data_IF_941534445871
#
_entry.id   IF_941534445871
#
_cell.length_a   1.000
_cell.length_b   1.000
_cell.length_c   1.000
_cell.angle_alpha   90.00
_cell.angle_beta   90.00
_cell.angle_gamma   90.00
#
_symmetry.space_group_name_H-M   'P 1'
#
loop_
_entity.id
_entity.type
_entity.pdbx_description
1 polymer ?
#
# COMPACT_ATOMS: atom_id res chain seq x y z
N UNK A 1 35.97 2.24 -19.97
CA UNK A 1 34.42 1.83 -20.31
C UNK A 1 34.29 1.19 -19.03
N UNK A 2 33.44 2.13 -18.23
CA UNK A 2 32.90 2.22 -16.72
C UNK A 2 32.88 0.94 -16.07
N UNK A 3 32.60 0.06 -15.44
CA UNK A 3 32.55 -0.49 -14.72
C UNK A 3 31.51 -0.37 -13.23
N UNK A 4 30.49 0.01 -14.06
CA UNK A 4 29.26 -0.30 -13.16
C UNK A 4 29.33 -0.92 -11.97
N UNK A 5 29.35 0.34 -10.77
CA UNK A 5 29.17 -0.37 -9.48
C UNK A 5 28.14 -0.97 -8.92
N UNK A 6 27.24 -2.13 -9.62
CA UNK A 6 26.01 -2.75 -8.61
C UNK A 6 26.25 -2.85 -7.04
N UNK A 7 25.50 -1.25 -6.60
CA UNK A 7 25.84 -1.00 -5.30
C UNK A 7 25.00 -1.86 -4.38
N UNK A 8 25.15 -3.26 -4.03
CA UNK A 8 24.59 -4.15 -3.37
C UNK A 8 24.20 -3.38 -2.18
N UNK A 9 22.60 -3.36 -2.68
CA UNK A 9 21.39 -2.32 -1.62
C UNK A 9 21.10 -3.58 -0.53
N UNK A 10 22.02 -3.26 0.57
CA UNK A 10 22.39 -3.46 1.84
C UNK A 10 20.51 -3.66 2.31
N UNK A 11 19.77 -4.64 2.37
CA UNK A 11 18.86 -5.06 3.08
C UNK A 11 18.47 -4.30 4.43
N UNK A 12 17.77 -3.54 4.52
CA UNK A 12 17.56 -2.75 5.83
C UNK A 12 17.50 -3.76 7.41
N UNK A 13 17.93 -3.52 8.67
CA UNK A 13 17.32 -4.53 9.55
C UNK A 13 16.45 -4.08 9.77
N UNK A 14 14.85 -4.40 9.59
CA UNK A 14 13.87 -3.98 9.94
C UNK A 14 12.95 -5.15 11.19
N UNK A 15 12.77 -4.51 12.28
CA UNK A 15 11.93 -5.35 13.16
C UNK A 15 10.72 -5.39 13.13
N UNK A 16 9.94 -6.26 13.59
CA UNK A 16 8.57 -6.96 13.53
C UNK A 16 7.98 -5.34 14.00
N UNK A 17 8.35 -4.57 14.86
CA UNK A 17 7.67 -3.44 15.93
C UNK A 17 7.74 -2.99 14.64
N UNK A 18 9.08 -2.06 14.16
CA UNK A 18 9.18 -1.15 13.17
C UNK A 18 8.35 -0.99 11.98
N UNK A 19 8.06 -2.52 11.67
CA UNK A 19 7.41 -2.98 10.54
C UNK A 19 5.82 -2.33 10.89
N UNK A 20 5.22 -2.34 11.72
CA UNK A 20 4.19 -2.27 12.48
C UNK A 20 3.93 -0.93 12.16
N UNK A 21 5.01 -0.01 12.75
CA UNK A 21 4.86 1.38 13.23
C UNK A 21 4.72 1.38 11.28
N UNK A 22 5.23 1.41 10.72
CA UNK A 22 5.46 2.37 9.29
C UNK A 22 4.27 2.21 8.73
N UNK A 23 3.73 0.74 8.76
CA UNK A 23 2.44 -0.22 8.16
C UNK A 23 1.09 1.28 8.65
N UNK A 24 1.04 1.12 9.77
CA UNK A 24 0.09 2.01 10.38
C UNK A 24 0.36 3.35 10.14
N UNK A 25 1.37 4.03 9.82
CA UNK A 25 1.32 5.28 9.78
C UNK A 25 1.67 6.03 8.57
N UNK A 26 1.92 5.00 7.37
CA UNK A 26 1.47 4.89 5.95
C UNK A 26 -0.48 4.63 5.77
N UNK A 27 -1.03 4.06 6.46
CA UNK A 27 -2.31 4.06 6.39
C UNK A 27 -2.88 5.29 6.84
N UNK A 28 -2.34 5.68 8.07
CA UNK A 28 -2.74 7.44 8.14
C UNK A 28 -2.30 8.32 7.10
N UNK A 29 -1.60 8.40 5.93
CA UNK A 29 -1.03 9.11 5.80
C UNK A 29 -0.11 10.18 5.94
N UNK A 30 0.88 9.29 6.63
CA UNK A 30 1.44 10.36 7.74
C UNK A 30 2.89 10.31 6.65
N UNK A 31 3.53 11.40 7.11
CA UNK A 31 4.74 11.64 5.49
C UNK A 31 5.92 11.25 6.30
N UNK A 32 7.51 11.27 5.50
CA UNK A 32 8.56 10.39 5.54
C UNK A 32 9.06 11.04 6.77
N UNK A 33 9.03 12.10 6.78
CA UNK A 33 9.46 13.03 7.93
C UNK A 33 9.19 12.85 9.45
N UNK A 34 7.64 12.22 9.12
CA UNK A 34 6.97 12.14 10.86
C UNK A 34 7.60 10.85 11.12
N UNK A 35 7.24 10.14 9.88
CA UNK A 35 7.74 8.34 10.56
C UNK A 35 9.15 8.20 10.70
N UNK A 36 10.37 8.96 10.35
CA UNK A 36 11.37 8.95 10.95
C UNK A 36 11.77 9.72 11.72
N UNK A 37 11.27 10.39 12.25
CA UNK A 37 10.99 10.96 13.96
C UNK A 37 10.45 9.98 14.73
N UNK A 38 9.40 8.90 14.50
CA UNK A 38 8.62 7.89 15.10
C UNK A 38 9.85 7.00 15.48
N UNK A 39 10.10 6.68 14.23
CA UNK A 39 11.38 5.54 14.01
C UNK A 39 12.70 5.41 14.92
N UNK A 40 12.65 7.54 15.67
CA UNK A 40 14.00 7.64 16.10
C UNK A 40 15.13 7.81 14.97
N UNK A 41 15.36 7.51 13.68
CA UNK A 41 16.08 7.92 13.17
C UNK A 41 16.74 8.86 12.08
N UNK A 42 18.10 9.25 11.44
CA UNK A 42 18.24 9.86 10.34
C UNK A 42 17.29 9.61 9.25
N UNK A 43 17.02 10.84 8.55
CA UNK A 43 15.77 10.72 7.28
C UNK A 43 15.87 10.02 6.44
N UNK A 44 17.38 9.63 6.19
CA UNK A 44 18.00 9.27 4.70
C UNK A 44 17.57 7.17 5.13
N UNK A 45 17.91 6.94 6.70
CA UNK A 45 18.08 5.83 7.05
C UNK A 45 16.27 5.18 6.85
N UNK A 46 15.32 6.03 7.54
CA UNK A 46 14.15 6.01 7.75
C UNK A 46 13.71 5.59 6.28
N UNK A 47 13.98 6.79 5.20
CA UNK A 47 13.38 6.71 3.74
C UNK A 47 13.82 5.58 3.51
N UNK A 48 14.87 4.81 3.65
CA UNK A 48 15.33 2.97 3.20
C UNK A 48 14.56 2.07 3.33
N UNK A 49 14.28 2.67 4.86
CA UNK A 49 13.37 1.18 5.79
C UNK A 49 11.75 1.22 5.46
N UNK A 50 11.40 2.40 4.86
CA UNK A 50 10.00 2.74 4.82
C UNK A 50 9.45 2.22 2.97
N UNK A 51 10.86 2.37 2.00
CA UNK A 51 10.58 2.41 0.39
C UNK A 51 10.36 0.55 0.89
N UNK A 52 11.93 0.01 1.51
CA UNK A 52 11.37 -1.79 1.77
C UNK A 52 10.65 -2.30 2.29
N UNK A 53 9.49 -1.41 3.35
CA UNK A 53 8.43 -2.02 4.04
C UNK A 53 7.59 -1.45 3.08
N UNK A 54 7.14 -0.58 2.27
CA UNK A 54 6.04 -0.74 1.19
C UNK A 54 6.39 -1.46 0.37
N UNK A 55 7.49 -2.16 -0.35
CA UNK A 55 7.83 -3.15 -1.46
C UNK A 55 7.27 -4.81 -0.56
N UNK A 56 7.77 -4.96 0.63
CA UNK A 56 6.89 -6.03 1.16
C UNK A 56 5.73 -6.10 1.32
N UNK A 57 4.96 -4.76 1.53
CA UNK A 57 3.28 -5.01 1.80
C UNK A 57 2.54 -4.08 0.43
N UNK A 58 3.33 -4.07 -0.65
CA UNK A 58 2.97 -4.25 -1.77
C UNK A 58 1.96 -4.94 -2.33
N UNK A 59 0.33 -4.71 -2.70
CA UNK A 59 -0.48 -5.24 -3.43
C UNK A 59 0.41 -6.13 -4.63
N UNK A 60 -0.64 -7.36 -4.83
CA UNK A 60 -0.21 -7.82 -6.04
C UNK A 60 -1.93 -8.11 -7.49
N UNK A 61 -1.31 -8.05 -8.20
CA UNK A 61 -2.14 -8.61 -9.20
C UNK A 61 -2.65 -9.61 -9.30
N UNK A 62 -4.19 -9.49 -9.17
CA UNK A 62 -4.88 -10.88 -9.15
C UNK A 62 -5.19 -11.54 -7.55
N UNK A 63 -4.87 -9.94 -6.30
CA UNK A 63 -5.66 -10.27 -4.96
C UNK A 63 -6.62 -9.33 -4.68
N UNK A 64 -7.81 -10.25 -4.04
CA UNK A 64 -8.70 -9.80 -3.66
C UNK A 64 -8.82 -9.02 -2.47
N UNK A 65 -9.44 -7.91 -2.15
CA UNK A 65 -9.02 -6.61 -1.45
C UNK A 65 -11.03 -6.07 -0.68
N UNK A 66 -10.98 -6.23 0.30
CA UNK A 66 -11.79 -5.22 0.68
C UNK A 66 -11.29 -3.63 0.81
N UNK A 67 -12.43 -3.06 0.70
CA UNK A 67 -12.24 -1.27 0.86
C UNK A 67 -13.80 -1.15 1.35
N UNK A 68 -13.69 0.38 1.49
CA UNK A 68 -14.41 1.09 1.66
C UNK A 68 -14.80 2.45 0.55
N UNK A 69 -16.11 2.51 0.08
CA UNK A 69 -16.19 3.40 -0.47
C UNK A 69 -18.02 4.35 -0.20
N UNK A 70 -16.95 5.93 0.42
CA UNK A 70 -18.57 6.44 1.15
C UNK A 70 -19.58 5.56 2.06
N UNK A 71 -18.48 4.45 2.99
CA UNK A 71 -18.85 4.22 3.93
C UNK A 71 -19.51 3.02 4.15
N UNK A 72 -19.74 2.36 2.50
CA UNK A 72 -20.03 1.13 2.31
C UNK A 72 -19.11 0.34 2.00
N UNK A 73 -19.28 -1.44 1.97
CA UNK A 73 -18.20 -2.13 1.90
C UNK A 73 -17.97 -2.06 0.73
N UNK A 74 -16.88 -2.18 0.04
CA UNK A 74 -16.78 -2.94 -1.04
C UNK A 74 -15.43 -4.15 -1.51
N UNK A 75 -15.66 -5.23 -2.31
CA UNK A 75 -14.84 -5.85 -2.46
C UNK A 75 -14.54 -5.69 -4.16
N UNK A 76 -13.16 -6.24 -4.61
CA UNK A 76 -12.53 -6.47 -5.39
C UNK A 76 -11.46 -6.76 -6.07
N UNK A 77 -11.04 -7.43 -7.52
CA UNK A 77 -10.08 -7.88 -7.24
C UNK A 77 -9.12 -6.81 -8.34
N UNK A 78 -7.92 -6.87 -7.65
CA UNK A 78 -6.83 -6.00 -8.06
C UNK A 78 -6.64 -6.21 -9.43
N UNK A 79 -6.19 -5.22 -10.92
CA UNK A 79 -5.74 -5.99 -12.22
C UNK A 79 -4.86 -5.26 -12.85
N UNK A 80 -4.29 -3.87 -12.13
CA UNK A 80 -2.71 -3.52 -12.20
C UNK A 80 -2.98 -2.55 -10.96
N UNK A 81 -1.65 -2.52 -10.99
CA UNK A 81 -0.73 -1.54 -9.83
C UNK A 81 -0.11 -0.28 -10.78
N UNK A 82 -0.56 0.69 -9.88
CA UNK A 82 -0.17 1.90 -10.25
C UNK A 82 1.25 2.26 -9.09
N UNK A 83 1.96 3.57 -8.87
CA UNK A 83 2.60 3.59 -7.75
C UNK A 83 2.08 3.60 -6.60
N UNK A 84 0.97 4.08 -5.89
CA UNK A 84 0.72 4.38 -4.48
C UNK A 84 -0.89 3.43 -4.35
N UNK A 85 -1.40 3.44 -5.25
CA UNK A 85 -3.03 2.96 -5.86
C UNK A 85 -3.15 1.18 -6.54
N UNK A 86 -3.94 1.42 -6.84
CA UNK A 86 -4.52 0.10 -8.07
C UNK A 86 -5.57 0.25 -8.80
N UNK A 87 -5.93 -0.36 -9.84
CA UNK A 87 -7.01 -0.55 -10.65
C UNK A 87 -7.81 -1.66 -9.90
N UNK A 88 -8.95 -1.68 -9.65
CA UNK A 88 -9.30 -2.64 -9.05
C UNK A 88 -11.10 -2.92 -9.65
N UNK A 89 -11.45 -4.25 -10.06
CA UNK A 89 -12.39 -4.62 -10.84
C UNK A 89 -13.27 -5.41 -9.71
N UNK A 90 -14.77 -4.32 -9.49
CA UNK A 90 -15.45 -4.53 -8.51
C UNK A 90 -16.33 -5.44 -8.71
N UNK A 91 -16.26 -6.35 -7.53
CA UNK A 91 -17.33 -7.95 -7.28
C UNK A 91 -18.35 -7.32 -7.02
N UNK A 92 -19.53 -7.35 -7.80
CA UNK A 92 -20.86 -6.51 -7.04
C UNK A 92 -21.46 -7.87 -6.51
N UNK A 93 -21.10 -9.18 -6.67
CA UNK A 93 -21.80 -10.20 -6.03
C UNK A 93 -21.75 -10.19 -4.29
N UNK A 94 -20.44 -9.35 -4.02
CA UNK A 94 -19.87 -9.16 -2.47
C UNK A 94 -19.66 -7.59 -2.45
N UNK A 95 -20.54 -6.89 -2.80
CA UNK A 95 -20.19 -5.41 -2.46
C UNK A 95 -21.79 -4.93 -2.18
N UNK A 96 -21.58 -3.52 -1.74
CA UNK A 96 -23.09 -3.12 -1.71
C UNK A 96 -23.61 -2.57 -2.69
N UNK A 97 -24.91 -3.33 -3.19
CA UNK A 97 -25.93 -2.57 -4.30
C UNK A 97 -26.08 -1.38 -4.76
N UNK A 98 -26.33 -0.79 -3.86
CA UNK A 98 -26.57 0.70 -3.60
C UNK A 98 -25.39 1.64 -4.26
N UNK A 99 -24.32 1.29 -4.44
CA UNK A 99 -23.07 1.55 -5.04
C UNK A 99 -23.39 0.89 -6.53
N UNK A 100 -23.98 0.06 -7.03
CA UNK A 100 -23.77 0.19 -8.59
C UNK A 100 -24.00 1.11 -9.31
N UNK A 101 -25.06 1.78 -8.91
CA UNK A 101 -25.53 3.10 -9.89
C UNK A 101 -24.77 4.24 -9.91
N UNK A 102 -23.44 4.61 -8.95
CA UNK A 102 -22.77 5.12 -8.62
C UNK A 102 -21.40 5.14 -8.95
N UNK A 103 -20.92 3.83 -9.53
CA UNK A 103 -19.27 3.50 -9.94
C UNK A 103 -19.84 2.57 -11.13
N UNK A 104 -18.69 2.89 -11.45
CA UNK A 104 -18.29 1.79 -12.69
C UNK A 104 -17.58 0.14 -12.41
N UNK A 105 -17.29 -0.69 -13.09
CA UNK A 105 -17.00 -2.11 -13.02
C UNK A 105 -15.79 -1.95 -12.40
N UNK A 106 -15.14 -0.69 -12.77
CA UNK A 106 -13.66 -0.61 -12.24
C UNK A 106 -13.29 0.80 -11.64
N UNK A 107 -12.78 0.66 -10.61
CA UNK A 107 -12.14 1.82 -9.68
C UNK A 107 -11.01 1.75 -9.58
N UNK A 108 -10.48 3.18 -8.55
CA UNK A 108 -8.97 3.06 -8.37
C UNK A 108 -8.77 3.00 -6.75
N UNK A 109 -8.11 2.20 -6.28
CA UNK A 109 -8.33 2.22 -4.91
C UNK A 109 -6.62 2.50 -3.88
N UNK A 110 -6.60 3.46 -3.45
CA UNK A 110 -5.39 3.25 -2.81
C UNK A 110 -4.79 2.55 -1.52
N UNK A 111 -3.46 2.64 -1.78
CA UNK A 111 -3.39 1.09 -0.79
C UNK A 111 -3.31 1.15 0.82
N UNK A 112 -3.49 2.69 0.99
CA UNK A 112 -3.72 2.85 2.77
C UNK A 112 -5.37 2.62 2.72
N UNK A 113 -6.30 2.66 1.57
CA UNK A 113 -7.44 2.08 1.86
C UNK A 113 -8.05 0.79 1.86
N UNK A 114 -6.99 -0.18 1.75
CA UNK A 114 -7.04 -1.27 1.90
C UNK A 114 -7.47 -1.55 2.94
N UNK A 115 -8.65 -1.96 3.55
CA UNK A 115 -8.50 -2.75 4.56
C UNK A 115 -8.10 -4.52 5.02
N UNK A 116 -8.74 -5.11 3.52
CA UNK A 116 -8.04 -6.40 3.99
C UNK A 116 -7.94 -7.15 2.17
N UNK A 117 -7.26 -8.32 2.70
CA UNK A 117 -6.90 -9.38 1.69
C UNK A 117 -7.74 -10.42 2.09
N UNK A 118 -8.46 -10.82 1.02
CA UNK A 118 -9.36 -12.40 0.85
C UNK A 118 -9.09 -13.37 0.02
#
# INVERSE_FOLDING_TARGET
MSEEKIEEKKTPKVSPKMKELVKTELRKGSSNSRIAKLLEKEYEEAVQIIDYIKEIIRPEVGQVIEFTFRDEKMVGTIENLLDNSSVVKIDWTRSEKGMHELLEDKTIVNFKDIEGYL
#
